data_IF_953720231737
#
_entry.id   IF_953720231737
#
_cell.length_a   1.000
_cell.length_b   1.000
_cell.length_c   1.000
_cell.angle_alpha   90.00
_cell.angle_beta   90.00
_cell.angle_gamma   90.00
#
_symmetry.space_group_name_H-M   'P 1'
#
loop_
_entity.id
_entity.type
_entity.pdbx_description
1 polymer ?
#
# COMPACT_ATOMS: atom_id res chain seq x y z
N UNK A 1 -2.03 29.18 -0.39
CA UNK A 1 -2.23 29.85 -1.78
C UNK A 1 -3.96 29.30 -2.11
N UNK A 2 -5.04 29.99 -2.34
CA UNK A 2 -6.13 29.73 -2.48
C UNK A 2 -6.47 29.39 -4.16
N UNK A 3 -4.96 28.96 -5.12
CA UNK A 3 -5.49 29.02 -6.33
C UNK A 3 -4.00 27.40 -6.80
N UNK A 4 -3.72 26.32 -7.63
CA UNK A 4 -2.67 26.04 -7.80
C UNK A 4 -2.71 26.57 -8.90
N UNK A 5 -1.14 26.47 -9.18
CA UNK A 5 -0.41 27.10 -10.76
C UNK A 5 -0.78 25.85 -11.28
N UNK A 6 -0.56 26.15 -12.79
CA UNK A 6 -0.08 25.19 -13.80
C UNK A 6 0.66 23.77 -13.35
N UNK A 7 1.60 24.57 -13.03
CA UNK A 7 2.99 23.03 -12.92
C UNK A 7 2.42 22.34 -11.89
N UNK A 8 1.48 22.73 -10.78
CA UNK A 8 0.76 21.79 -9.51
C UNK A 8 -0.51 20.74 -10.45
N UNK A 9 -1.25 21.70 -11.27
CA UNK A 9 -1.90 21.24 -11.72
C UNK A 9 -1.99 19.76 -13.00
N UNK A 10 -0.61 19.69 -13.66
CA UNK A 10 -0.06 19.27 -14.33
C UNK A 10 0.41 17.55 -13.88
N UNK A 11 1.03 18.35 -12.33
CA UNK A 11 1.64 17.36 -11.46
C UNK A 11 0.65 16.24 -11.14
N UNK A 12 -0.49 17.08 -10.86
CA UNK A 12 -1.80 16.11 -10.03
C UNK A 12 -2.39 15.70 -10.96
N UNK A 13 -2.20 15.59 -12.29
CA UNK A 13 -2.81 15.23 -13.47
C UNK A 13 -2.39 13.81 -13.59
N UNK A 14 -0.84 13.91 -13.79
CA UNK A 14 -0.12 12.76 -14.15
C UNK A 14 0.07 12.21 -12.94
N UNK A 15 -0.39 12.22 -11.76
CA UNK A 15 -0.41 11.12 -10.83
C UNK A 15 -1.83 10.85 -10.99
N UNK A 16 -3.06 11.31 -10.75
CA UNK A 16 -4.13 10.95 -11.15
C UNK A 16 -4.40 10.01 -12.52
N UNK A 17 -3.22 10.26 -13.53
CA UNK A 17 -3.51 9.29 -14.84
C UNK A 17 -2.51 8.36 -14.79
N UNK A 18 -1.64 8.20 -13.76
CA UNK A 18 -0.73 7.13 -13.33
C UNK A 18 -1.17 5.85 -12.99
N UNK A 19 -2.17 6.27 -11.63
CA UNK A 19 -3.41 5.53 -10.56
C UNK A 19 -4.17 5.07 -11.89
N UNK A 20 -4.22 5.45 -12.96
CA UNK A 20 -5.55 4.89 -13.73
C UNK A 20 -7.13 6.11 -12.99
N UNK A 21 -7.19 7.07 -12.53
CA UNK A 21 -8.14 7.33 -11.83
C UNK A 21 -8.67 8.65 -12.49
N UNK A 22 -8.06 9.06 -13.64
CA UNK A 22 -8.27 10.63 -14.25
C UNK A 22 -9.96 11.08 -14.52
N UNK A 23 -10.73 9.72 -15.18
CA UNK A 23 -11.54 9.90 -15.83
C UNK A 23 -13.05 10.29 -14.51
N UNK A 24 -12.59 9.92 -12.70
CA UNK A 24 -13.20 10.61 -11.41
C UNK A 24 -12.69 11.63 -10.86
N UNK A 25 -12.07 12.74 -11.77
CA UNK A 25 -11.29 13.33 -11.19
C UNK A 25 -12.03 14.64 -10.93
N UNK A 26 -13.42 14.78 -11.48
CA UNK A 26 -14.94 15.66 -10.63
C UNK A 26 -15.35 15.38 -9.98
N UNK A 27 -15.55 13.48 -9.68
CA UNK A 27 -15.97 13.31 -8.40
C UNK A 27 -16.04 13.84 -7.57
N UNK A 28 -16.93 14.03 -6.30
CA UNK A 28 -17.01 13.96 -4.85
C UNK A 28 -16.42 12.59 -4.66
N UNK A 29 -15.34 13.18 -3.25
CA UNK A 29 -14.79 11.79 -2.79
C UNK A 29 -15.20 11.00 -2.16
N UNK A 30 -16.49 11.43 -0.91
CA UNK A 30 -17.49 10.50 -0.87
C UNK A 30 -17.89 9.42 -1.01
N UNK A 31 -18.15 9.70 -2.82
CA UNK A 31 -19.08 9.31 -3.49
C UNK A 31 -18.17 7.90 -4.45
N UNK A 32 -16.89 7.81 -4.04
CA UNK A 32 -15.60 7.20 -4.62
C UNK A 32 -15.89 5.94 -3.85
N UNK A 33 -15.30 5.24 -4.34
CA UNK A 33 -15.16 3.15 -3.65
C UNK A 33 -14.06 3.15 -3.03
N UNK A 34 -13.94 2.17 -2.09
CA UNK A 34 -12.82 2.63 -1.24
C UNK A 34 -11.47 2.31 -2.19
N UNK A 35 -11.33 1.42 -2.97
CA UNK A 35 -10.18 1.48 -3.74
C UNK A 35 -9.84 2.41 -4.57
N UNK A 36 -10.98 3.58 -5.26
CA UNK A 36 -11.02 4.55 -5.65
C UNK A 36 -10.15 5.88 -4.68
N UNK A 37 -10.96 5.77 -3.42
CA UNK A 37 -9.89 6.56 -2.41
C UNK A 37 -9.13 6.79 -2.16
N UNK A 38 -8.57 5.49 -1.72
CA UNK A 38 -7.40 5.00 -1.13
C UNK A 38 -6.17 5.44 -2.75
N UNK A 39 -7.22 5.36 -4.39
CA UNK A 39 -5.70 5.65 -5.16
C UNK A 39 -5.53 7.25 -5.43
N UNK A 40 -6.80 7.90 -4.28
CA UNK A 40 -6.78 9.49 -5.04
C UNK A 40 -5.47 9.62 -3.84
N UNK A 41 -5.64 9.05 -2.22
CA UNK A 41 -4.77 9.63 -1.62
C UNK A 41 -3.20 8.98 -1.88
N UNK A 42 -3.16 8.01 -2.47
CA UNK A 42 -1.78 7.63 -2.74
C UNK A 42 -1.34 8.66 -4.06
N UNK A 43 -2.57 9.12 -4.76
CA UNK A 43 -1.98 10.36 -5.87
C UNK A 43 -1.37 11.80 -5.11
N UNK A 44 -2.73 12.02 -4.25
CA UNK A 44 -1.81 13.01 -3.61
C UNK A 44 -0.52 12.91 -2.83
N UNK A 45 -0.06 11.73 -1.78
CA UNK A 45 0.89 11.66 -1.52
C UNK A 45 2.38 11.70 -2.62
N UNK A 46 1.40 11.00 -3.80
CA UNK A 46 2.58 10.68 -5.10
C UNK A 46 3.12 12.58 -5.51
N UNK A 47 2.00 13.33 -5.26
CA UNK A 47 2.43 14.79 -5.84
C UNK A 47 3.52 15.64 -4.79
N UNK A 48 3.59 15.07 -3.43
CA UNK A 48 4.36 15.61 -2.37
C UNK A 48 5.82 15.20 -2.59
N UNK A 49 5.69 13.92 -3.10
CA UNK A 49 7.32 12.79 -3.33
C UNK A 49 7.57 12.13 -4.58
N UNK A 50 9.08 12.16 -5.19
CA UNK A 50 9.07 11.29 -5.85
C UNK A 50 10.01 10.37 -5.95
N UNK A 51 10.95 10.14 -4.28
CA UNK A 51 11.21 9.02 -3.85
C UNK A 51 11.02 7.84 -2.51
N UNK A 52 10.15 8.70 -1.94
CA UNK A 52 9.78 7.31 -0.70
C UNK A 52 8.18 8.27 0.00
N UNK A 53 7.79 6.66 -0.31
CA UNK A 53 5.91 6.88 0.05
C UNK A 53 6.11 5.76 1.61
N UNK A 54 5.66 6.32 2.76
CA UNK A 54 4.80 5.80 3.95
C UNK A 54 3.77 5.64 4.38
N UNK A 55 3.30 4.43 4.10
CA UNK A 55 1.62 4.11 4.26
C UNK A 55 1.57 3.11 5.17
N UNK A 56 0.47 3.63 6.25
CA UNK A 56 -0.03 2.89 7.50
C UNK A 56 -1.43 3.04 7.19
N UNK A 57 -0.78 0.99 7.30
CA UNK A 57 -2.69 0.01 7.05
C UNK A 57 -3.18 0.38 6.10
N UNK A 58 -2.91 0.62 4.58
CA UNK A 58 -3.36 1.17 3.26
C UNK A 58 -4.31 0.33 2.44
N UNK A 59 -4.57 -0.36 3.21
CA UNK A 59 -5.69 -1.72 2.61
C UNK A 59 -6.78 -1.99 3.52
N UNK A 60 -6.32 -1.61 4.60
CA UNK A 60 -7.65 -1.54 6.02
C UNK A 60 -9.06 -1.02 5.48
N UNK A 61 -10.00 -2.18 5.60
CA UNK A 61 -11.48 -1.61 4.75
C UNK A 61 -11.65 -1.75 3.03
N UNK A 62 -10.58 -2.42 2.69
CA UNK A 62 -10.51 -2.60 1.20
C UNK A 62 -11.33 -4.30 1.20
N UNK A 63 -11.82 -4.71 -0.23
CA UNK A 63 -12.29 -5.75 -0.29
C UNK A 63 -11.11 -6.30 -1.01
N UNK A 64 -11.11 -7.86 -1.25
CA UNK A 64 -9.69 -8.68 -1.69
C UNK A 64 -9.50 -8.07 -3.13
N UNK A 65 -10.05 -7.74 -3.91
CA UNK A 65 -10.47 -7.23 -5.33
C UNK A 65 -8.99 -5.76 -5.51
N UNK A 66 -9.71 -5.12 -4.72
CA UNK A 66 -9.18 -3.79 -4.36
C UNK A 66 -7.78 -4.17 -3.71
N UNK A 67 -8.07 -4.72 -2.32
CA UNK A 67 -6.52 -4.95 -2.06
C UNK A 67 -5.04 -5.67 -3.01
N UNK A 68 -5.62 -6.97 -3.61
CA UNK A 68 -5.25 -7.73 -4.74
C UNK A 68 -4.29 -6.03 -5.74
N UNK A 69 -5.21 -4.88 -6.43
CA UNK A 69 -5.42 -4.23 -7.06
C UNK A 69 -4.16 -3.03 -6.28
N UNK A 70 -4.24 -2.60 -5.13
CA UNK A 70 -3.14 -1.80 -4.68
C UNK A 70 -1.93 -2.42 -4.14
N UNK A 71 -1.69 -3.65 -3.78
CA UNK A 71 0.00 -4.03 -4.03
C UNK A 71 -0.20 -4.08 -5.39
N UNK A 72 -0.43 -4.24 -6.47
CA UNK A 72 0.32 -4.41 -7.94
C UNK A 72 0.30 -3.09 -8.39
N UNK A 73 -0.39 -2.21 -7.60
CA UNK A 73 -0.16 -0.80 -7.84
C UNK A 73 1.34 -0.29 -7.41
N UNK A 74 1.19 -0.65 -6.14
CA UNK A 74 2.30 -0.52 -4.92
C UNK A 74 3.94 -0.91 -5.72
N UNK A 75 3.63 -2.26 -6.08
CA UNK A 75 5.03 -2.96 -7.00
C UNK A 75 5.39 -2.19 -8.01
N UNK A 76 4.68 -1.37 -8.97
CA UNK A 76 4.71 -0.92 -10.42
C UNK A 76 5.44 0.41 -10.00
N UNK A 77 4.82 1.35 -9.20
CA UNK A 77 5.40 2.62 -8.00
C UNK A 77 7.01 2.32 -7.97
N UNK A 78 7.27 0.52 -6.97
CA UNK A 78 8.51 0.74 -6.84
C UNK A 78 9.21 0.30 -7.83
N UNK A 79 9.08 -0.55 -8.92
CA UNK A 79 9.36 -1.26 -10.07
C UNK A 79 10.17 0.34 -10.88
N UNK A 80 9.47 1.35 -10.68
CA UNK A 80 9.59 2.69 -11.54
C UNK A 80 10.73 3.50 -10.14
N UNK A 81 10.61 2.82 -9.26
CA UNK A 81 12.20 3.95 -8.28
C UNK A 81 11.70 4.77 -7.45
N UNK A 82 10.26 4.33 -7.15
CA UNK A 82 10.12 5.13 -5.72
C UNK A 82 10.13 3.72 -4.35
N UNK A 83 10.67 4.23 -3.31
CA UNK A 83 11.08 3.79 -2.40
C UNK A 83 9.48 3.82 -1.37
N UNK A 84 9.19 2.42 -0.93
CA UNK A 84 7.97 2.11 -0.49
C UNK A 84 8.28 1.89 0.96
N UNK A 85 7.50 1.89 1.94
CA UNK A 85 7.71 1.53 3.41
C UNK A 85 6.25 1.22 3.46
N UNK A 86 5.38 0.00 3.94
CA UNK A 86 4.50 -0.26 4.58
C UNK A 86 4.06 -0.61 5.36
N UNK A 87 3.85 -0.23 7.14
CA UNK A 87 3.49 -0.75 8.37
C UNK A 87 1.55 -1.94 7.40
N UNK A 88 1.54 -2.93 8.41
CA UNK A 88 0.45 -3.59 7.72
C UNK A 88 0.63 -4.85 8.83
N UNK A 89 -0.90 -5.17 9.19
CA UNK A 89 -1.13 -6.06 9.83
C UNK A 89 -2.05 -7.55 9.24
N UNK A 90 -1.29 -7.37 8.11
CA UNK A 90 -1.97 -8.40 6.89
C UNK A 90 -0.85 -9.20 6.78
N UNK A 91 -0.70 -10.77 6.80
CA UNK A 91 0.15 -11.54 6.52
C UNK A 91 0.12 -11.67 4.94
N UNK A 92 -0.84 -11.05 4.11
CA UNK A 92 -1.03 -11.58 2.77
C UNK A 92 0.25 -10.52 2.31
N UNK A 93 0.09 -9.72 2.72
CA UNK A 93 1.45 -8.32 2.05
C UNK A 93 2.87 -9.03 2.14
N UNK A 94 2.93 -9.82 2.52
CA UNK A 94 4.41 -10.61 2.86
C UNK A 94 4.42 -10.57 1.87
N UNK A 95 3.95 -10.98 0.41
CA UNK A 95 4.33 -11.83 -0.63
C UNK A 95 5.08 -10.48 -1.47
N UNK A 96 4.68 -9.56 -1.02
CA UNK A 96 5.11 -8.25 -2.08
C UNK A 96 6.28 -7.66 -1.57
N UNK A 97 6.54 -7.83 0.37
CA UNK A 97 7.59 -7.17 1.03
C UNK A 97 9.06 -7.31 0.16
N UNK A 98 9.98 -6.45 0.42
CA UNK A 98 11.62 -6.98 -0.04
C UNK A 98 12.30 -5.51 0.71
N UNK A 99 12.86 -6.06 1.88
CA UNK A 99 12.83 -6.31 3.01
C UNK A 99 11.83 -6.83 3.89
N UNK A 100 11.48 -7.31 5.01
CA UNK A 100 10.68 -7.27 6.19
C UNK A 100 11.02 -7.16 7.06
N UNK A 101 10.35 -5.85 8.00
CA UNK A 101 10.86 -5.44 9.52
C UNK A 101 9.49 -6.27 10.05
N UNK A 102 9.93 -6.82 11.22
CA UNK A 102 9.06 -7.52 12.31
C UNK A 102 9.29 -6.38 13.31
N UNK A 103 8.30 -5.94 13.77
CA UNK A 103 9.05 -5.44 15.25
C UNK A 103 7.78 -6.11 16.38
N UNK A 104 8.32 -6.32 17.76
CA UNK A 104 6.77 -6.64 18.67
C UNK A 104 7.62 -6.70 20.34
N UNK A 105 6.99 -6.74 21.31
CA UNK A 105 7.52 -6.61 22.09
C UNK A 105 8.42 -7.65 22.96
N UNK A 106 8.40 -8.89 22.40
CA UNK A 106 9.92 -10.44 22.10
C UNK A 106 10.85 -9.59 21.42
N UNK A 107 11.24 -8.80 20.38
CA UNK A 107 12.08 -8.21 19.91
C UNK A 107 11.74 -8.01 18.55
N UNK A 108 12.67 -8.12 17.62
CA UNK A 108 12.88 -7.51 16.16
C UNK A 108 13.06 -8.61 15.16
N UNK A 109 12.88 -8.41 13.77
CA UNK A 109 13.94 -9.33 12.68
C UNK A 109 13.74 -7.73 11.71
N UNK A 110 14.57 -8.56 11.28
CA UNK A 110 15.00 -7.65 9.75
C UNK A 110 15.87 -8.45 9.04
N UNK A 111 14.99 -8.95 7.65
CA UNK A 111 15.87 -9.74 6.45
C UNK A 111 14.54 -10.08 5.31
N UNK A 112 15.19 -10.63 4.40
CA UNK A 112 14.44 -11.36 3.20
C UNK A 112 13.27 -11.65 3.78
N UNK A 113 11.87 -11.56 2.74
CA UNK A 113 11.18 -12.07 2.78
C UNK A 113 10.86 -13.93 3.50
N UNK A 114 12.61 -14.37 2.74
CA UNK A 114 12.52 -15.67 2.89
C UNK A 114 13.07 -16.23 4.48
N UNK A 115 13.74 -15.34 4.67
CA UNK A 115 14.39 -15.68 6.26
C UNK A 115 13.06 -15.03 7.04
N UNK A 116 12.16 -13.89 7.14
CA UNK A 116 10.98 -14.34 8.02
C UNK A 116 9.97 -15.27 7.86
N UNK A 117 9.83 -15.80 6.63
CA UNK A 117 8.93 -16.94 6.47
C UNK A 117 9.41 -18.39 7.34
N UNK A 118 10.84 -18.47 7.35
CA UNK A 118 11.54 -19.10 8.26
C UNK A 118 11.75 -18.86 9.93
N UNK A 119 11.60 -17.69 10.31
CA UNK A 119 11.68 -17.08 11.52
C UNK A 119 10.83 -17.64 12.37
N UNK A 120 10.82 -17.90 13.52
CA UNK A 120 9.92 -17.48 14.69
C UNK A 120 9.28 -16.90 15.20
N UNK A 121 9.02 -16.05 14.33
CA UNK A 121 8.24 -14.58 14.16
C UNK A 121 7.06 -15.07 13.40
N UNK A 122 7.15 -15.59 12.47
CA UNK A 122 6.43 -15.81 11.41
C UNK A 122 5.14 -17.02 12.44
N UNK A 123 6.23 -18.14 12.62
CA UNK A 123 5.09 -19.05 13.14
C UNK A 123 4.15 -18.80 14.29
N UNK A 124 4.64 -17.33 15.03
CA UNK A 124 3.59 -16.86 16.03
C UNK A 124 2.60 -16.08 15.34
N UNK A 125 3.43 -15.12 14.35
CA UNK A 125 1.94 -14.22 13.86
C UNK A 125 1.28 -15.59 12.74
N UNK A 126 2.07 -16.59 12.15
CA UNK A 126 0.59 -17.15 11.36
C UNK A 126 -0.37 -18.04 12.02
N UNK A 127 0.02 -18.39 13.17
CA UNK A 127 -0.76 -19.39 13.80
C UNK A 127 -1.98 -18.54 14.43
N UNK A 128 -1.67 -17.26 15.21
CA UNK A 128 -2.22 -15.95 15.60
C UNK A 128 -3.57 -15.43 14.34
N UNK A 129 -3.13 -15.73 13.21
CA UNK A 129 -3.39 -14.96 11.83
C UNK A 129 -4.65 -16.45 11.66
N UNK A 130 -4.66 -17.78 11.77
CA UNK A 130 -5.07 -18.44 11.59
C UNK A 130 -6.36 -18.41 12.03
N UNK A 131 -5.89 -18.42 13.49
CA UNK A 131 -7.23 -18.70 15.07
C UNK A 131 -7.88 -17.33 14.78
N UNK A 132 -7.76 -15.96 14.22
CA UNK A 132 -8.31 -14.95 14.08
C UNK A 132 -9.29 -15.11 12.96
N UNK A 133 -9.52 -15.79 11.82
CA UNK A 133 -10.48 -15.78 10.87
C UNK A 133 -10.01 -15.72 9.74
N UNK A 134 -8.91 -15.72 8.89
CA UNK A 134 -7.93 -14.78 7.95
C UNK A 134 -8.56 -16.12 7.02
N UNK A 135 -9.24 -16.07 6.18
CA UNK A 135 -9.62 -16.35 5.10
C UNK A 135 -8.59 -16.08 3.93
N UNK A 136 -7.49 -17.67 3.88
CA UNK A 136 -6.09 -17.50 2.89
C UNK A 136 -7.38 -16.99 1.26
N UNK A 137 -6.40 -15.90 0.69
CA UNK A 137 -7.03 -15.95 -0.72
C UNK A 137 -5.68 -15.80 -1.59
N UNK A 138 -5.59 -16.78 -1.93
CA UNK A 138 -3.92 -16.89 -2.56
C UNK A 138 -3.77 -15.75 -4.01
N UNK A 139 -2.79 -14.73 -3.95
CA UNK A 139 -2.12 -13.90 -5.06
C UNK A 139 -2.50 -14.97 -6.20
#
# INVERSE_FOLDING_TARGET
RPFYGRREKQLAQSQLERLGIWDIRRKCYRHLSGGQQQRVLLARALCATENLLLLDEPVTGLDPVATAQFYQMIQQLNENGVAVVMILHDLRAIDCARPVLHMNHGGSFWGSREEYKNSRYWNIISVEYEKGGGQSAAC
#
